data_IF_008586160331
#
_entry.id   IF_008586160331
#
_cell.length_a   1.000
_cell.length_b   1.000
_cell.length_c   1.000
_cell.angle_alpha   90.00
_cell.angle_beta   90.00
_cell.angle_gamma   90.00
#
_symmetry.space_group_name_H-M   'P 1'
#
loop_
_entity.id
_entity.type
_entity.pdbx_description
1 polymer ?
#
# COMPACT_ATOMS: atom_id res chain seq x y z
N UNK A 1 36.71 -28.99 41.05
CA UNK A 1 36.80 -27.78 40.80
C UNK A 1 36.32 -27.81 39.62
N UNK A 2 35.09 -27.03 39.14
CA UNK A 2 34.61 -26.02 40.06
C UNK A 2 32.86 -25.46 39.01
N UNK A 3 32.25 -25.35 39.57
CA UNK A 3 31.12 -24.94 38.85
C UNK A 3 30.57 -23.80 38.54
N UNK A 4 29.09 -24.06 37.88
CA UNK A 4 28.55 -22.62 37.12
C UNK A 4 29.20 -21.62 36.20
N UNK A 5 28.31 -21.32 34.86
CA UNK A 5 26.96 -20.30 35.06
C UNK A 5 26.46 -20.24 33.82
N UNK A 6 25.02 -20.31 33.46
CA UNK A 6 24.07 -19.45 34.36
C UNK A 6 23.95 -18.08 34.17
N UNK A 7 23.81 -17.80 32.77
CA UNK A 7 22.62 -17.00 32.11
C UNK A 7 21.39 -17.43 32.05
N UNK A 8 20.68 -16.60 33.15
CA UNK A 8 19.07 -16.79 32.96
C UNK A 8 18.92 -15.20 32.21
N UNK A 9 18.20 -15.60 30.98
CA UNK A 9 17.68 -14.48 30.47
C UNK A 9 16.18 -13.77 30.99
N UNK A 10 16.20 -12.84 32.07
CA UNK A 10 14.85 -12.57 32.71
C UNK A 10 13.95 -12.13 31.51
N UNK A 11 12.99 -12.46 31.04
CA UNK A 11 11.85 -12.04 30.52
C UNK A 11 11.15 -10.71 31.33
N UNK A 12 11.51 -9.69 30.49
CA UNK A 12 11.05 -8.35 30.98
C UNK A 12 9.47 -8.47 30.13
N UNK A 13 8.33 -9.12 31.09
CA UNK A 13 7.18 -8.29 30.70
C UNK A 13 6.30 -7.12 30.57
N UNK A 14 6.73 -6.18 29.98
CA UNK A 14 6.78 -4.54 30.28
C UNK A 14 4.55 -4.96 29.91
N UNK A 15 4.17 -4.78 31.28
CA UNK A 15 2.87 -4.64 31.03
C UNK A 15 2.89 -3.09 30.94
N UNK A 16 2.34 -2.83 30.19
CA UNK A 16 1.84 -1.28 29.61
C UNK A 16 0.14 -1.12 30.04
N UNK A 17 -0.32 -0.33 30.93
CA UNK A 17 -1.06 -0.18 32.10
C UNK A 17 -1.94 0.84 31.36
N UNK A 18 -2.67 0.33 30.52
CA UNK A 18 -4.11 1.59 29.59
C UNK A 18 -5.00 2.04 31.13
N UNK A 19 -4.64 3.67 31.51
CA UNK A 19 -5.18 4.03 32.42
C UNK A 19 -6.45 4.64 30.81
N UNK A 20 -7.53 4.28 31.59
CA UNK A 20 -8.50 5.01 30.78
C UNK A 20 -8.75 5.87 32.23
N UNK A 21 -8.81 7.33 31.42
CA UNK A 21 -9.67 8.18 32.32
C UNK A 21 -10.59 8.33 31.81
N UNK A 22 -11.78 8.30 32.56
CA UNK A 22 -12.97 8.39 32.57
C UNK A 22 -13.28 9.94 33.75
N UNK A 23 -13.39 10.74 32.79
CA UNK A 23 -13.75 12.07 34.14
C UNK A 23 -15.23 12.73 33.25
N UNK A 24 -16.29 12.16 33.08
CA UNK A 24 -17.05 13.01 34.39
C UNK A 24 -17.95 14.22 34.12
N UNK A 25 -19.20 14.80 34.40
CA UNK A 25 -19.73 15.37 34.27
C UNK A 25 -19.47 16.43 34.51
N UNK A 26 -20.43 18.24 34.10
CA UNK A 26 -19.81 19.23 34.89
C UNK A 26 -21.41 20.30 34.12
N UNK A 27 -22.50 20.44 34.34
CA UNK A 27 -22.98 21.15 33.93
C UNK A 27 -22.45 22.80 34.13
N UNK A 28 -22.68 23.71 33.39
CA UNK A 28 -23.17 24.78 34.03
C UNK A 28 -23.51 26.04 32.91
N UNK A 29 -24.33 26.94 33.43
CA UNK A 29 -25.73 27.18 32.47
C UNK A 29 -25.33 28.49 32.11
N UNK A 30 -25.38 28.74 31.29
CA UNK A 30 -24.82 30.55 30.74
C UNK A 30 -26.20 30.93 29.38
N UNK A 31 -26.76 31.40 29.97
CA UNK A 31 -27.95 32.18 29.07
C UNK A 31 -27.60 33.59 28.45
N UNK A 32 -28.20 33.55 27.67
CA UNK A 32 -28.09 35.06 26.90
C UNK A 32 -28.57 34.65 25.29
N UNK A 33 -29.60 34.65 24.48
CA UNK A 33 -30.91 35.40 23.86
C UNK A 33 -30.03 36.40 22.96
N UNK A 34 -30.48 35.89 21.72
CA UNK A 34 -30.93 36.66 20.69
C UNK A 34 -31.93 35.67 19.44
N UNK A 35 -33.32 35.66 19.62
CA UNK A 35 -33.80 36.04 18.36
C UNK A 35 -34.13 36.15 16.84
N UNK A 36 -34.74 35.25 16.32
CA UNK A 36 -34.97 35.59 14.89
C UNK A 36 -35.65 34.44 14.20
N UNK A 37 -36.82 33.86 14.28
CA UNK A 37 -37.62 34.43 13.53
C UNK A 37 -37.80 33.01 12.37
N UNK A 38 -38.51 31.99 11.95
CA UNK A 38 -39.16 32.15 10.69
C UNK A 38 -38.24 31.61 9.73
N UNK A 39 -39.00 30.37 8.93
CA UNK A 39 -40.40 29.86 8.47
C UNK A 39 -39.92 29.36 7.49
N UNK A 40 -40.84 27.71 7.39
CA UNK A 40 -41.70 27.21 6.14
C UNK A 40 -41.31 26.19 5.54
N UNK A 41 -41.85 24.95 5.00
CA UNK A 41 -41.82 24.59 3.76
C UNK A 41 -40.58 23.33 3.73
N UNK A 42 -40.74 21.91 3.77
CA UNK A 42 -41.78 20.77 2.97
C UNK A 42 -41.16 21.42 1.22
N UNK A 43 -40.63 20.36 0.62
CA UNK A 43 -41.24 20.12 0.09
C UNK A 43 -40.68 18.00 -0.93
N UNK A 44 -41.59 17.65 -0.64
CA UNK A 44 -41.88 16.01 -1.56
C UNK A 44 -41.02 16.04 -2.97
N UNK A 45 -40.17 15.37 -2.84
CA UNK A 45 -40.46 15.07 -4.84
C UNK A 45 -39.81 13.31 -4.98
N UNK A 46 -40.54 12.43 -4.57
CA UNK A 46 -40.43 11.01 -5.53
C UNK A 46 -40.41 11.48 -7.02
N UNK A 47 -39.39 10.53 -7.30
CA UNK A 47 -39.13 10.37 -9.00
C UNK A 47 -38.86 9.12 -9.55
N UNK A 48 -40.11 8.43 -10.15
CA UNK A 48 -39.76 7.51 -10.09
C UNK A 48 -39.27 8.09 -12.03
N UNK A 49 -37.78 6.93 -12.51
CA UNK A 49 -38.72 6.89 -13.82
C UNK A 49 -37.69 5.64 -14.28
N UNK A 50 -38.69 4.72 -15.22
CA UNK A 50 -38.19 3.76 -16.04
C UNK A 50 -37.88 4.24 -17.03
N UNK A 51 -36.62 3.75 -17.45
CA UNK A 51 -36.45 3.48 -18.54
C UNK A 51 -35.53 1.91 -18.92
N UNK A 52 -36.08 1.07 -19.66
CA UNK A 52 -35.97 -0.09 -20.64
C UNK A 52 -35.04 0.39 -21.45
N UNK A 53 -33.98 -0.32 -21.49
CA UNK A 53 -32.83 -0.40 -22.56
C UNK A 53 -32.39 -1.81 -23.36
N UNK A 54 -32.95 -2.21 -23.52
CA UNK A 54 -32.42 -3.84 -24.06
C UNK A 54 -31.42 -3.47 -25.60
N UNK A 55 -29.94 -3.60 -25.75
CA UNK A 55 -29.39 -3.79 -26.91
C UNK A 55 -28.15 -5.05 -26.53
N UNK A 56 -28.11 -5.73 -27.40
CA UNK A 56 -27.60 -7.71 -27.38
C UNK A 56 -26.88 -7.07 -28.39
N UNK A 57 -25.20 -7.13 -28.25
CA UNK A 57 -24.46 -6.87 -29.68
C UNK A 57 -23.49 -7.93 -29.40
N UNK A 58 -23.55 -9.04 -30.56
CA UNK A 58 -22.72 -10.01 -30.86
C UNK A 58 -21.40 -10.49 -31.74
N UNK A 59 -20.78 -10.79 -31.31
CA UNK A 59 -19.44 -11.46 -32.73
C UNK A 59 -18.42 -10.65 -32.63
N UNK A 60 -17.28 -11.52 -32.61
CA UNK A 60 -16.70 -12.96 -33.22
C UNK A 60 -15.30 -12.76 -32.32
N UNK A 61 -14.70 -14.14 -32.31
CA UNK A 61 -14.27 -15.02 -33.10
C UNK A 61 -12.82 -15.04 -33.50
N UNK A 62 -12.08 -14.43 -33.51
CA UNK A 62 -10.91 -14.65 -34.53
C UNK A 62 -9.61 -15.54 -33.94
N UNK A 63 -9.68 -16.55 -34.51
CA UNK A 63 -8.46 -17.75 -34.63
C UNK A 63 -7.15 -17.06 -35.25
N UNK A 64 -6.19 -16.93 -34.62
CA UNK A 64 -5.09 -16.42 -35.18
C UNK A 64 -3.97 -17.55 -35.05
N UNK A 65 -3.58 -18.08 -36.18
CA UNK A 65 -2.68 -18.88 -36.29
C UNK A 65 -1.19 -18.75 -36.98
N UNK A 66 -0.10 -18.69 -36.47
CA UNK A 66 1.13 -18.17 -36.75
C UNK A 66 2.13 -18.01 -35.58
N UNK A 67 3.34 -18.40 -36.02
CA UNK A 67 4.31 -18.87 -36.51
C UNK A 67 5.30 -18.85 -35.30
N UNK A 68 5.77 -20.36 -35.69
CA UNK A 68 7.20 -20.83 -34.28
C UNK A 68 8.27 -20.08 -35.45
N UNK A 69 9.26 -19.35 -35.37
CA UNK A 69 10.02 -19.05 -36.11
C UNK A 69 11.49 -18.74 -34.91
N UNK A 70 11.85 -20.63 -34.87
CA UNK A 70 13.34 -20.53 -34.48
C UNK A 70 14.79 -19.69 -35.20
N UNK A 71 15.09 -18.73 -34.37
CA UNK A 71 16.32 -18.15 -35.05
C UNK A 71 17.76 -18.28 -33.74
N UNK A 72 18.42 -19.56 -33.71
CA UNK A 72 19.58 -19.75 -33.03
C UNK A 72 20.74 -18.55 -33.60
N UNK A 73 21.28 -17.02 -32.87
CA UNK A 73 22.49 -16.41 -33.17
C UNK A 73 23.50 -16.62 -32.04
N UNK A 74 24.10 -17.31 -31.46
CA UNK A 74 25.26 -17.35 -30.54
C UNK A 74 26.30 -16.23 -31.28
N UNK A 75 26.72 -15.52 -30.37
CA UNK A 75 27.73 -14.88 -30.93
C UNK A 75 28.55 -14.58 -29.15
N UNK A 76 29.54 -15.41 -29.27
CA UNK A 76 30.46 -14.80 -27.78
C UNK A 76 31.15 -13.52 -28.01
N UNK A 77 30.94 -12.85 -27.03
CA UNK A 77 31.56 -11.44 -26.88
C UNK A 77 32.26 -11.49 -25.11
N UNK A 78 33.82 -12.00 -25.48
CA UNK A 78 34.73 -11.62 -23.92
C UNK A 78 34.87 -10.15 -24.18
N UNK A 79 33.42 -9.21 -22.93
CA UNK A 79 33.94 -8.12 -22.83
C UNK A 79 34.56 -8.09 -21.21
N UNK A 80 35.56 -7.01 -21.27
CA UNK A 80 36.43 -6.49 -19.98
C UNK A 80 35.85 -6.02 -19.23
N UNK A 81 35.43 -6.53 -17.74
CA UNK A 81 34.59 -5.95 -16.55
C UNK A 81 35.29 -4.85 -15.95
N UNK A 82 35.08 -3.84 -16.76
CA UNK A 82 35.57 -2.55 -15.92
C UNK A 82 34.43 -2.35 -15.18
N UNK A 83 34.40 -2.16 -14.01
CA UNK A 83 33.57 -1.87 -12.86
C UNK A 83 33.30 -0.39 -12.86
N UNK A 84 32.69 0.33 -13.55
CA UNK A 84 32.44 1.65 -13.52
C UNK A 84 31.00 1.84 -13.18
N UNK A 85 31.15 2.12 -12.00
CA UNK A 85 29.67 2.48 -11.29
C UNK A 85 28.41 3.18 -12.23
N UNK A 86 27.83 1.96 -12.65
CA UNK A 86 26.40 2.71 -13.57
C UNK A 86 25.37 3.14 -12.12
N UNK A 87 25.85 4.52 -11.61
CA UNK A 87 24.49 4.70 -11.49
C UNK A 87 23.32 4.58 -12.20
N UNK A 88 23.19 2.93 -12.32
CA UNK A 88 22.02 2.56 -13.33
C UNK A 88 20.55 2.37 -12.81
N UNK A 89 19.58 3.14 -13.21
CA UNK A 89 18.46 3.14 -12.63
C UNK A 89 18.26 1.56 -12.51
N UNK A 90 17.83 1.81 -10.94
CA UNK A 90 17.28 -0.04 -10.69
C UNK A 90 15.96 -0.56 -11.63
N UNK A 91 16.91 -1.62 -11.74
CA UNK A 91 15.26 -2.04 -12.51
C UNK A 91 13.93 -2.68 -11.97
N UNK A 92 13.22 -1.97 -13.11
CA UNK A 92 11.98 -2.11 -12.16
C UNK A 92 11.78 -3.85 -12.01
N UNK A 93 11.42 -4.29 -10.37
CA UNK A 93 10.68 -5.19 -10.57
C UNK A 93 11.89 -6.32 -8.97
N UNK A 94 12.88 -5.92 -9.74
CA UNK A 94 13.96 -6.40 -8.67
C UNK A 94 13.66 -5.77 -6.98
N UNK A 95 14.40 -6.22 -6.15
CA UNK A 95 14.36 -6.12 -4.93
C UNK A 95 15.27 -4.97 -4.37
N UNK A 96 14.97 -4.06 -3.64
CA UNK A 96 15.38 -2.89 -3.98
C UNK A 96 15.83 -2.53 -1.82
N UNK A 97 16.96 -2.31 -1.41
CA UNK A 97 16.42 -1.28 -0.09
C UNK A 97 16.06 -0.01 -0.26
N UNK A 98 15.73 0.18 0.73
CA UNK A 98 14.75 1.66 0.90
C UNK A 98 16.48 2.84 1.25
N UNK A 99 16.70 3.75 0.11
CA UNK A 99 17.67 4.35 0.24
C UNK A 99 17.21 5.84 1.58
N UNK A 100 15.87 5.81 1.70
CA UNK A 100 15.24 7.02 2.33
C UNK A 100 14.23 5.92 3.44
N UNK A 101 14.15 6.00 5.03
CA UNK A 101 13.07 5.73 5.42
C UNK A 101 11.88 7.11 6.10
N UNK A 102 10.80 6.65 6.07
CA UNK A 102 9.83 7.38 6.76
C UNK A 102 9.92 7.79 7.69
N UNK A 103 9.64 9.11 8.47
CA UNK A 103 9.15 8.87 10.41
C UNK A 103 8.29 8.46 11.03
N UNK A 104 7.04 8.23 10.56
CA UNK A 104 6.12 7.50 10.77
C UNK A 104 4.88 6.30 9.85
N UNK A 105 4.31 5.99 10.31
CA UNK A 105 3.25 4.74 9.59
C UNK A 105 4.10 3.43 9.47
N UNK A 106 3.95 2.71 8.51
CA UNK A 106 4.58 1.39 8.46
C UNK A 106 4.58 1.53 7.41
N UNK A 107 6.03 0.29 6.59
CA UNK A 107 6.35 0.05 5.56
C UNK A 107 6.04 -1.57 4.78
N UNK A 108 5.47 -1.65 4.45
CA UNK A 108 5.54 -3.20 3.62
C UNK A 108 6.35 -3.37 2.65
N UNK A 109 7.25 -4.48 2.41
CA UNK A 109 7.97 -4.42 1.79
C UNK A 109 7.17 -6.17 0.89
N UNK A 110 7.03 -6.04 -0.22
CA UNK A 110 6.04 -7.26 -0.97
C UNK A 110 6.61 -7.42 -2.17
N UNK A 111 5.71 -8.78 -2.76
CA UNK A 111 5.82 -8.37 -3.84
C UNK A 111 4.56 -9.12 -4.27
N UNK A 112 4.24 -8.54 -5.97
CA UNK A 112 3.32 -8.80 -6.74
C UNK A 112 3.62 -9.13 -7.99
N UNK A 113 3.04 -10.45 -8.34
CA UNK A 113 3.29 -11.10 -10.11
C UNK A 113 4.75 -11.42 -10.57
N UNK A 114 5.91 -11.06 -9.23
CA UNK A 114 6.92 -11.24 -8.86
C UNK A 114 8.08 -10.36 -9.04
N UNK A 115 7.40 -9.43 -8.92
CA UNK A 115 7.73 -7.65 -8.39
C UNK A 115 7.56 -7.57 -7.11
N UNK A 116 9.16 -7.14 -7.59
CA UNK A 116 9.31 -6.51 -5.21
C UNK A 116 9.11 -5.16 -5.51
N UNK A 117 8.33 -4.67 -4.44
CA UNK A 117 8.12 -3.44 -4.08
C UNK A 117 7.73 -2.80 -2.79
N UNK A 118 7.87 -1.57 -2.55
CA UNK A 118 7.65 -1.08 -1.48
C UNK A 118 5.94 -0.01 -0.87
N UNK A 119 5.70 -0.20 -0.12
CA UNK A 119 4.47 0.48 0.54
C UNK A 119 4.73 1.07 1.56
N UNK A 120 4.45 2.36 1.84
CA UNK A 120 4.53 3.64 2.72
C UNK A 120 2.75 3.54 3.15
N UNK A 121 2.83 3.38 3.89
CA UNK A 121 1.15 3.05 5.37
C UNK A 121 1.34 4.34 6.05
N UNK A 122 0.90 5.54 6.10
CA UNK A 122 0.51 6.73 6.98
C UNK A 122 -1.16 7.02 7.17
N UNK A 123 -2.09 6.28 6.95
CA UNK A 123 -3.24 6.63 6.74
C UNK A 123 -3.63 5.35 7.94
N UNK A 124 -4.10 6.44 9.05
CA UNK A 124 -5.29 6.00 10.22
C UNK A 124 -5.21 4.35 10.96
N UNK A 125 -6.40 4.04 9.60
CA UNK A 125 -7.23 3.09 9.57
C UNK A 125 -6.63 2.03 8.78
N UNK A 126 -5.77 2.38 7.81
CA UNK A 126 -4.85 1.10 7.62
C UNK A 126 -3.46 1.13 8.33
N UNK A 127 -3.13 1.57 9.28
CA UNK A 127 -2.31 1.73 10.26
C UNK A 127 -3.09 0.91 11.17
N UNK A 128 -4.20 1.36 11.66
CA UNK A 128 -4.76 -0.16 12.73
C UNK A 128 -5.31 -1.23 12.11
N UNK A 129 -5.33 -1.42 10.97
CA UNK A 129 -5.13 -2.73 10.28
C UNK A 129 -4.17 -3.66 9.85
N UNK A 130 -3.08 -2.69 10.31
CA UNK A 130 -1.28 -3.48 10.47
C UNK A 130 -1.45 -3.96 11.58
N UNK A 131 -1.58 -2.96 12.59
CA UNK A 131 -1.92 -3.28 13.99
C UNK A 131 -2.64 -4.88 14.68
N UNK A 132 -3.82 -4.61 13.96
CA UNK A 132 -4.52 -6.01 13.86
C UNK A 132 -4.33 -7.17 13.42
N UNK A 133 -3.81 -7.05 11.93
CA UNK A 133 -3.13 -7.89 11.56
C UNK A 133 -1.56 -8.89 12.02
N UNK A 134 -1.16 -7.99 13.08
CA UNK A 134 0.29 -8.60 13.25
C UNK A 134 0.02 -9.17 14.51
N UNK A 135 -1.51 -8.86 14.90
CA UNK A 135 -1.55 -9.88 16.32
C UNK A 135 -2.14 -11.60 15.89
N UNK A 136 -2.32 -11.28 14.62
CA UNK A 136 -2.74 -12.54 13.85
C UNK A 136 -2.04 -13.08 12.48
N UNK A 137 -0.59 -13.29 11.93
CA UNK A 137 -0.81 -12.94 10.91
C UNK A 137 -0.49 -14.26 10.18
N UNK A 138 -0.77 -15.38 10.81
CA UNK A 138 -1.80 -16.62 9.92
C UNK A 138 -2.81 -16.66 8.84
N UNK A 139 -3.15 -15.18 8.67
CA UNK A 139 -4.46 -14.68 7.68
C UNK A 139 -3.65 -14.09 6.65
N UNK A 140 -3.83 -14.25 5.20
CA UNK A 140 -3.67 -13.29 4.18
C UNK A 140 -3.83 -11.66 4.97
N UNK A 141 -2.42 -11.33 4.42
CA UNK A 141 -2.77 -9.69 4.32
C UNK A 141 -3.35 -9.02 3.31
N UNK A 142 -4.11 -8.16 3.44
CA UNK A 142 -5.34 -7.42 2.56
C UNK A 142 -4.75 -6.99 1.62
N UNK A 143 -5.25 -6.72 0.39
CA UNK A 143 -4.43 -6.20 -0.62
C UNK A 143 -4.23 -3.94 -0.53
N UNK A 144 -3.18 -3.84 -0.01
CA UNK A 144 -3.07 -2.25 -0.19
C UNK A 144 -3.52 -1.86 -1.28
N UNK A 145 -3.79 -0.50 -1.42
CA UNK A 145 -4.45 0.22 -2.41
C UNK A 145 -4.69 1.67 -2.38
N UNK A 146 -4.92 2.24 -3.53
CA UNK A 146 -5.12 4.04 -3.55
C UNK A 146 -5.21 4.72 -4.61
N UNK A 147 -4.59 6.29 -4.40
CA UNK A 147 -4.24 7.26 -5.40
C UNK A 147 -2.79 6.66 -5.56
N UNK A 148 -2.05 7.15 -6.71
CA UNK A 148 -0.65 7.39 -7.18
C UNK A 148 -0.58 8.59 -6.74
N UNK A 149 0.96 8.54 -6.77
CA UNK A 149 2.06 9.88 -6.75
C UNK A 149 2.90 9.75 -7.97
N UNK A 150 3.48 10.59 -8.78
CA UNK A 150 4.39 10.61 -9.44
C UNK A 150 5.89 11.15 -8.67
N UNK A 151 5.94 9.87 -7.54
CA UNK A 151 7.06 10.34 -6.77
C UNK A 151 7.13 9.18 -6.33
N UNK A 152 8.64 8.27 -6.70
CA UNK A 152 9.25 6.95 -6.48
C UNK A 152 9.53 6.76 -5.05
N UNK A 153 9.80 8.08 -4.07
CA UNK A 153 10.34 8.17 -2.51
C UNK A 153 9.16 6.79 -1.46
N UNK A 154 10.39 6.40 -1.31
CA UNK A 154 9.98 5.10 -0.52
C UNK A 154 9.30 3.79 -1.07
N UNK A 155 9.51 3.83 -2.73
CA UNK A 155 9.42 2.68 -3.28
C UNK A 155 10.37 2.61 -4.48
N UNK A 156 11.75 2.38 -3.79
CA UNK A 156 13.09 2.29 -5.21
C UNK A 156 12.84 1.00 -6.00
N UNK A 157 13.20 1.55 -7.30
CA UNK A 157 12.87 0.95 -8.47
C UNK A 157 11.49 1.48 -9.11
N UNK A 158 11.20 2.29 -8.70
CA UNK A 158 9.69 2.93 -9.51
C UNK A 158 9.90 4.34 -10.01
N UNK A 159 9.08 4.93 -10.11
CA UNK A 159 9.58 6.34 -10.48
C UNK A 159 7.84 6.73 -9.68
N UNK A 160 7.19 6.37 -9.02
CA UNK A 160 5.84 6.44 -8.80
C UNK A 160 5.45 5.31 -7.06
N UNK A 161 4.25 5.64 -6.02
CA UNK A 161 4.15 5.08 -5.14
C UNK A 161 2.41 5.68 -5.02
N UNK A 162 1.99 4.75 -4.13
CA UNK A 162 0.57 5.03 -3.45
C UNK A 162 1.06 6.59 -2.32
N UNK A 163 -0.14 7.07 -2.42
CA UNK A 163 -0.15 8.07 -1.46
C UNK A 163 -0.50 7.63 -0.59
N UNK A 164 0.71 7.31 0.63
CA UNK A 164 0.77 7.00 1.77
C UNK A 164 -0.68 7.49 2.76
N UNK A 165 -0.91 8.77 2.85
CA UNK A 165 -2.27 9.22 3.61
C UNK A 165 -3.54 9.24 3.58
N UNK A 166 -3.36 8.57 2.33
CA UNK A 166 -4.64 7.63 1.28
C UNK A 166 -4.57 6.09 0.87
N UNK A 167 -3.68 5.19 1.12
CA UNK A 167 -3.62 3.66 1.15
C UNK A 167 -4.76 3.48 1.94
N UNK A 168 -5.66 2.20 1.22
CA UNK A 168 -6.58 1.53 2.51
C UNK A 168 -6.06 0.36 2.19
N UNK A 169 -6.24 -0.52 3.33
CA UNK A 169 -6.57 -2.32 2.60
C UNK A 169 -7.52 -3.04 2.70
N UNK A 170 -7.97 -3.61 1.45
CA UNK A 170 -9.30 -4.73 1.48
C UNK A 170 -8.71 -6.00 0.91
N UNK A 171 -9.78 -6.92 1.12
CA UNK A 171 -9.46 -8.43 0.86
C UNK A 171 -9.57 -8.20 -0.92
N UNK A 172 -10.76 -7.42 -1.63
CA UNK A 172 -10.66 -7.15 -2.84
C UNK A 172 -10.82 -5.23 -3.24
N UNK A 173 -10.19 -5.27 -4.47
CA UNK A 173 -10.26 -4.24 -5.02
C UNK A 173 -11.29 -4.33 -6.55
N UNK A 174 -11.49 -3.11 -6.90
CA UNK A 174 -12.45 -2.51 -7.94
C UNK A 174 -11.44 -3.27 -9.33
N UNK A 175 -11.75 -3.97 -10.31
CA UNK A 175 -10.69 -4.64 -11.39
C UNK A 175 -10.00 -3.29 -11.90
N UNK A 176 -10.88 -2.16 -12.19
CA UNK A 176 -10.09 -0.67 -12.88
C UNK A 176 -8.25 -0.82 -12.30
N UNK A 177 -8.15 -1.10 -11.02
CA UNK A 177 -6.59 -0.55 -10.49
C UNK A 177 -5.84 -2.01 -10.53
N UNK A 178 -5.92 -2.80 -10.93
CA UNK A 178 -5.01 -3.90 -11.40
C UNK A 178 -4.13 -3.77 -11.97
N UNK A 179 -2.84 -3.79 -11.96
CA UNK A 179 -1.62 -3.89 -12.92
C UNK A 179 -0.39 -4.38 -12.14
N UNK A 180 0.75 -5.17 -12.78
CA UNK A 180 1.84 -5.60 -12.21
C UNK A 180 2.70 -4.26 -11.77
N UNK A 181 3.39 -4.09 -10.80
CA UNK A 181 4.45 -2.94 -10.63
C UNK A 181 4.81 -2.12 -12.04
N UNK A 182 5.76 -2.95 -12.60
CA UNK A 182 6.52 -2.82 -13.73
C UNK A 182 5.56 -2.40 -15.23
N UNK A 183 4.52 -2.95 -15.44
CA UNK A 183 3.40 -2.66 -16.02
C UNK A 183 2.95 -0.66 -15.50
N UNK A 184 2.64 -0.51 -14.96
CA UNK A 184 2.41 0.85 -14.05
C UNK A 184 4.13 1.65 -14.27
N UNK A 185 5.24 1.00 -13.99
CA UNK A 185 6.37 1.93 -14.16
C UNK A 185 6.80 2.45 -15.31
N UNK A 186 6.29 1.57 -16.98
CA UNK A 186 6.34 1.60 -17.94
C UNK A 186 5.63 2.70 -18.78
N UNK A 187 4.84 3.15 -17.87
CA UNK A 187 3.94 4.36 -18.04
C UNK A 187 3.13 5.47 -17.15
N UNK A 188 3.91 5.36 -15.91
CA UNK A 188 3.09 5.64 -14.40
C UNK A 188 2.50 7.47 -14.53
N UNK A 189 2.49 8.20 -15.91
CA UNK A 189 2.01 9.08 -16.03
C UNK A 189 0.40 8.72 -16.49
N UNK A 190 0.19 8.24 -17.65
CA UNK A 190 -0.57 7.46 -17.79
C UNK A 190 -1.68 7.01 -16.87
N UNK A 191 -1.12 6.03 -15.61
CA UNK A 191 -1.70 5.40 -14.69
C UNK A 191 -2.02 6.54 -14.12
N UNK A 192 -1.40 7.57 -13.55
CA UNK A 192 -1.54 8.76 -12.61
C UNK A 192 -2.92 9.24 -13.13
N UNK A 193 -3.00 9.53 -14.65
CA UNK A 193 -3.60 10.38 -14.81
C UNK A 193 -5.00 9.70 -15.20
N UNK A 194 -5.46 8.14 -15.24
CA UNK A 194 -6.39 7.26 -15.06
C UNK A 194 -5.38 5.94 -15.56
N UNK A 195 -6.43 5.26 -14.43
CA UNK A 195 -7.11 5.19 -13.14
C UNK A 195 -7.02 6.01 -12.10
N UNK A 196 -5.52 6.49 -11.82
CA UNK A 196 -5.40 7.47 -10.76
C UNK A 196 -5.39 7.06 -9.62
N UNK A 197 -6.04 5.58 -9.60
CA UNK A 197 -5.61 4.57 -8.28
C UNK A 197 -5.12 3.12 -8.86
N UNK A 198 -4.01 2.77 -7.93
CA UNK A 198 -3.33 1.59 -8.12
C UNK A 198 -3.44 0.25 -7.01
N UNK A 199 -3.80 -0.57 -7.44
CA UNK A 199 -3.94 -1.77 -6.50
C UNK A 199 -3.51 -3.17 -7.06
N UNK A 200 -2.15 -3.26 -5.80
CA UNK A 200 -1.55 -4.71 -6.74
C UNK A 200 -1.59 -6.29 -6.51
N UNK A 201 -2.74 -6.71 -7.52
CA UNK A 201 -3.27 -7.77 -6.57
C UNK A 201 -1.78 -8.88 -7.18
N UNK A 202 -2.08 -9.87 -6.22
CA UNK A 202 -1.19 -11.29 -5.60
C UNK A 202 -0.44 -10.20 -4.71
N UNK A 203 -0.20 -9.17 -4.20
CA UNK A 203 -0.13 -9.03 -3.12
C UNK A 203 0.73 -10.07 -2.24
N UNK A 204 1.77 -9.92 -1.59
CA UNK A 204 1.95 -11.11 -0.82
C UNK A 204 3.26 -10.20 0.40
N UNK A 205 2.86 -10.12 1.44
CA UNK A 205 3.95 -9.27 2.03
C UNK A 205 4.99 -10.09 2.57
N UNK A 206 6.37 -9.62 2.52
CA UNK A 206 7.73 -10.23 2.58
C UNK A 206 7.94 -9.24 4.26
N UNK A 207 7.77 -8.05 4.16
CA UNK A 207 8.47 -7.99 5.87
C UNK A 207 7.62 -6.11 5.84
N UNK A 208 7.45 -6.08 7.39
CA UNK A 208 6.38 -5.08 7.61
C UNK A 208 7.59 -4.35 8.44
N UNK A 209 7.80 -3.19 8.02
CA UNK A 209 8.81 -2.60 9.30
C UNK A 209 7.45 -1.00 9.92
N UNK A 210 8.22 -1.16 10.95
CA UNK A 210 7.24 0.18 11.86
C UNK A 210 8.27 1.29 11.88
N UNK A 211 7.59 2.37 11.12
CA UNK A 211 8.32 3.78 11.41
C UNK A 211 8.09 4.93 12.37
N UNK A 212 6.89 4.43 13.35
CA UNK A 212 6.54 5.26 14.25
C UNK A 212 7.13 6.00 15.29
N UNK A 213 7.77 7.17 14.82
CA UNK A 213 8.93 7.63 15.88
C UNK A 213 10.48 7.17 15.73
N UNK A 214 10.60 6.48 14.33
CA UNK A 214 12.13 6.54 13.37
C UNK A 214 12.39 7.99 13.77
N UNK A 215 13.89 7.96 13.46
CA UNK A 215 15.10 8.88 12.89
C UNK A 215 15.00 9.44 11.95
N UNK A 216 14.21 8.48 10.42
CA UNK A 216 14.25 8.48 9.28
C UNK A 216 15.23 7.84 8.55
N UNK A 217 16.10 7.10 9.39
CA UNK A 217 17.64 6.24 8.98
C UNK A 217 17.06 4.81 8.53
N UNK A 218 16.09 4.50 9.59
CA UNK A 218 15.91 3.04 9.36
C UNK A 218 14.75 2.54 10.31
N UNK A 219 13.62 1.71 10.15
CA UNK A 219 12.51 1.33 10.98
C UNK A 219 12.74 0.06 11.53
N UNK A 220 12.60 -0.19 12.37
CA UNK A 220 12.60 -2.03 12.83
C UNK A 220 11.88 -2.82 11.89
N UNK A 221 11.97 -3.81 11.87
CA UNK A 221 11.31 -5.05 11.50
C UNK A 221 10.61 -5.44 12.29
N UNK A 222 9.05 -5.36 12.09
CA UNK A 222 8.67 -6.05 13.31
C UNK A 222 7.42 -7.32 12.27
N UNK A 223 7.49 -7.77 11.12
CA UNK A 223 6.93 -8.95 10.45
C UNK A 223 8.49 -9.49 9.62
N UNK A 224 8.65 -10.60 9.65
CA UNK A 224 9.81 -10.92 8.34
C UNK A 224 9.02 -11.72 7.32
#
# INVERSE_FOLDING_TARGET
MTLVNGQTLSLLVLTAAIACSADDAGDDLGASSSTATSDTASDTTSGTSTAEGSSSTSASSESGTATSTTADTSSGGSGDSTTEGSTGVAACGEAHELAEWPSSGFVAAFTAAGEHGHVWIDNEAANAYVVSWLLEPDVPFGIPGGPIELDGTYNPGYSYRLDPAQVSIAEVWTEVCDAAPCYVEADPEAWFANPGDWCPWGFTVETIYDCHGGDGQSCPVVYP
#
